data_IF_341117842073
#
_entry.id   IF_341117842073
#
_cell.length_a   1.000
_cell.length_b   1.000
_cell.length_c   1.000
_cell.angle_alpha   90.00
_cell.angle_beta   90.00
_cell.angle_gamma   90.00
#
_symmetry.space_group_name_H-M   'P 1'
#
loop_
_entity.id
_entity.type
_entity.pdbx_description
1 polymer ?
#
# COMPACT_ATOMS: atom_id res chain seq x y z
N UNK A 1 18.16 -4.26 -3.10
CA UNK A 1 17.45 -2.73 -2.12
C UNK A 1 16.25 -2.44 -3.47
N UNK A 2 15.01 -2.20 -3.33
CA UNK A 2 14.15 -1.53 -4.08
C UNK A 2 14.08 -0.34 -3.71
N UNK A 3 14.59 0.56 -4.96
CA UNK A 3 14.36 1.95 -4.84
C UNK A 3 12.74 1.88 -5.30
N UNK A 4 11.93 2.05 -4.22
CA UNK A 4 10.72 2.86 -4.17
C UNK A 4 10.71 4.18 -3.90
N UNK A 5 9.11 4.92 -4.08
CA UNK A 5 9.17 6.07 -3.59
C UNK A 5 9.14 6.47 -2.33
N UNK A 6 8.89 5.40 -1.47
CA UNK A 6 9.51 5.35 0.08
C UNK A 6 10.83 5.86 0.33
N UNK A 7 12.03 5.41 -0.82
CA UNK A 7 12.89 5.71 -0.79
C UNK A 7 13.31 7.18 -1.00
N UNK A 8 12.94 7.47 -2.03
CA UNK A 8 12.96 8.86 -2.58
C UNK A 8 12.55 9.81 -1.51
N UNK A 9 11.41 9.73 -0.47
CA UNK A 9 11.01 10.72 0.22
C UNK A 9 11.66 10.53 1.29
N UNK A 10 12.57 9.34 1.77
CA UNK A 10 13.43 9.67 2.82
C UNK A 10 14.45 10.21 2.34
N UNK A 11 15.26 9.93 1.34
CA UNK A 11 16.04 10.72 0.63
C UNK A 11 16.47 12.03 0.79
N UNK A 12 15.07 12.79 0.20
CA UNK A 12 14.44 14.25 -0.02
C UNK A 12 14.44 14.97 1.14
N UNK A 13 13.69 14.07 2.83
CA UNK A 13 13.83 14.73 3.95
C UNK A 13 15.36 14.73 4.34
N UNK A 14 15.90 13.46 4.22
CA UNK A 14 17.32 13.67 4.83
C UNK A 14 17.98 15.06 4.21
N UNK A 15 17.96 15.14 2.93
CA UNK A 15 18.43 16.31 2.17
C UNK A 15 18.14 17.39 2.85
N UNK A 16 16.97 17.87 2.56
CA UNK A 16 16.44 18.89 2.92
C UNK A 16 16.34 19.15 4.49
N UNK A 17 16.32 18.08 5.37
CA UNK A 17 16.54 18.11 6.74
C UNK A 17 18.29 18.71 7.10
N UNK A 18 18.71 18.20 6.26
CA UNK A 18 20.22 18.41 6.95
C UNK A 18 20.64 19.91 5.69
N UNK A 19 20.66 20.41 4.69
CA UNK A 19 20.72 21.79 4.51
C UNK A 19 19.54 23.00 5.74
N UNK A 20 18.67 22.25 5.95
CA UNK A 20 18.32 23.40 6.69
C UNK A 20 19.02 23.36 8.11
N UNK A 21 19.49 21.93 8.76
CA UNK A 21 20.00 21.63 10.05
C UNK A 21 21.57 21.86 10.28
N UNK A 22 22.23 22.14 9.11
CA UNK A 22 23.47 22.56 8.65
C UNK A 22 23.83 24.09 8.87
N UNK A 23 22.31 24.71 7.93
CA UNK A 23 22.95 26.63 7.92
C UNK A 23 22.23 26.36 9.08
N UNK A 24 21.52 25.92 9.99
CA UNK A 24 20.62 26.50 11.41
C UNK A 24 22.15 26.67 12.30
N UNK A 25 23.05 25.31 12.36
CA UNK A 25 23.65 25.09 12.90
C UNK A 25 25.37 25.85 12.70
N UNK A 26 25.68 26.19 12.14
CA UNK A 26 26.63 26.49 11.12
C UNK A 26 26.76 28.62 11.12
N UNK A 27 26.06 28.83 10.40
CA UNK A 27 25.64 29.66 9.69
C UNK A 27 24.53 30.50 10.24
N UNK A 28 23.56 30.32 11.73
CA UNK A 28 22.94 30.93 11.95
C UNK A 28 23.21 31.99 12.67
N UNK A 29 24.18 31.90 13.61
CA UNK A 29 25.22 32.80 14.43
C UNK A 29 25.69 33.97 13.43
N UNK A 30 26.67 33.41 12.80
CA UNK A 30 27.28 34.51 11.38
C UNK A 30 26.24 35.28 10.77
N UNK A 31 24.83 35.42 11.04
CA UNK A 31 23.83 35.82 10.18
C UNK A 31 23.30 36.88 10.97
N UNK A 32 23.00 36.72 11.81
CA UNK A 32 22.58 37.25 13.42
C UNK A 32 23.96 38.55 13.74
N UNK A 33 25.01 37.89 13.38
CA UNK A 33 26.01 39.28 13.36
C UNK A 33 25.74 40.12 12.24
N UNK A 34 25.51 39.66 10.96
CA UNK A 34 25.90 40.42 9.71
C UNK A 34 24.63 40.98 8.98
N UNK A 35 23.82 41.08 9.77
CA UNK A 35 22.42 42.05 9.36
C UNK A 35 22.12 41.78 8.23
N UNK A 36 21.93 40.38 7.51
CA UNK A 36 21.58 39.80 6.08
C UNK A 36 20.34 39.44 6.50
N UNK A 37 19.10 40.12 5.87
CA UNK A 37 17.68 39.90 5.90
C UNK A 37 17.23 38.65 5.29
N UNK A 38 17.83 38.09 4.13
CA UNK A 38 17.85 36.60 3.33
C UNK A 38 18.35 35.69 3.50
N UNK A 39 18.07 34.25 3.48
CA UNK A 39 18.08 33.06 4.13
C UNK A 39 18.53 32.80 2.48
N UNK A 40 20.07 31.99 2.03
CA UNK A 40 20.38 31.31 0.68
C UNK A 40 19.29 30.50 0.31
N UNK A 41 18.72 30.86 -1.17
CA UNK A 41 17.66 30.08 -1.77
C UNK A 41 17.51 28.87 -1.75
N UNK A 42 18.51 27.89 -1.70
CA UNK A 42 18.66 26.58 -1.04
C UNK A 42 17.61 26.07 0.09
N UNK A 43 18.39 27.08 0.86
CA UNK A 43 17.73 26.63 2.17
C UNK A 43 16.63 27.23 2.71
N UNK A 44 16.21 28.54 1.95
CA UNK A 44 14.93 29.03 2.05
C UNK A 44 14.08 27.90 1.67
N UNK A 45 14.44 26.69 0.34
CA UNK A 45 13.42 25.95 -0.51
C UNK A 45 13.07 24.61 0.44
N UNK A 46 14.57 24.21 1.18
CA UNK A 46 14.64 22.81 2.03
C UNK A 46 13.97 23.69 3.30
N UNK A 47 13.71 24.70 3.90
CA UNK A 47 12.87 24.74 5.13
C UNK A 47 11.62 24.67 5.02
N UNK A 48 11.10 25.23 3.34
CA UNK A 48 9.70 24.93 2.97
C UNK A 48 9.12 23.56 2.61
N UNK A 49 10.04 23.00 1.89
CA UNK A 49 9.75 21.43 1.54
C UNK A 49 10.39 20.58 2.44
N UNK A 50 10.82 20.58 3.31
CA UNK A 50 11.38 19.73 4.41
C UNK A 50 9.35 19.40 5.26
N UNK A 51 8.88 20.18 6.04
CA UNK A 51 7.48 19.85 6.73
C UNK A 51 6.67 18.88 5.68
N UNK A 52 6.26 19.36 4.35
CA UNK A 52 5.54 18.88 3.40
C UNK A 52 5.81 17.81 3.24
N UNK A 53 7.32 17.36 2.84
CA UNK A 53 7.94 16.06 2.10
C UNK A 53 7.98 15.03 3.57
N UNK A 54 8.13 15.52 5.09
CA UNK A 54 7.70 14.53 6.41
C UNK A 54 6.14 14.25 6.86
N UNK A 55 5.51 15.11 6.25
CA UNK A 55 4.19 14.50 6.89
C UNK A 55 3.80 13.88 5.59
N UNK A 56 3.85 13.80 4.07
CA UNK A 56 3.52 12.91 3.35
C UNK A 56 4.48 12.01 3.50
N UNK A 57 5.35 11.66 3.55
CA UNK A 57 6.70 10.73 3.92
C UNK A 57 5.35 9.46 5.40
N UNK A 58 5.20 10.57 6.57
CA UNK A 58 4.49 9.86 7.11
C UNK A 58 3.29 9.34 7.29
N UNK A 59 2.31 10.07 6.56
CA UNK A 59 0.47 9.61 5.91
C UNK A 59 1.06 8.61 4.89
N UNK A 60 1.69 8.42 3.79
CA UNK A 60 2.46 7.02 3.07
C UNK A 60 3.16 5.87 3.94
N UNK A 61 3.90 6.48 5.34
CA UNK A 61 4.64 5.31 5.74
C UNK A 61 3.59 4.10 6.29
N UNK A 62 2.39 5.30 7.10
CA UNK A 62 2.18 4.82 8.66
C UNK A 62 0.49 4.44 8.21
N UNK A 63 -0.28 5.61 7.42
CA UNK A 63 -2.19 5.43 7.22
C UNK A 63 -2.21 5.17 5.92
N UNK A 64 -1.46 5.44 4.70
CA UNK A 64 -2.27 4.98 3.26
C UNK A 64 -1.65 5.12 2.46
N UNK A 65 -1.49 4.14 1.91
CA UNK A 65 -0.94 3.61 0.45
C UNK A 65 -1.64 3.85 -0.98
N UNK A 66 -1.10 4.84 -1.71
CA UNK A 66 -2.11 5.06 -3.30
C UNK A 66 -1.55 3.72 -3.74
N UNK A 67 -1.96 2.61 -4.73
CA UNK A 67 -1.72 1.84 -5.86
C UNK A 67 -2.66 1.76 -6.84
N UNK A 68 -1.86 2.01 -7.96
CA UNK A 68 -2.52 1.25 -9.11
C UNK A 68 -2.97 -0.18 -9.14
N UNK A 69 -3.70 -0.32 -10.23
CA UNK A 69 -4.47 -1.89 -10.20
C UNK A 69 -3.58 -2.14 -11.47
N UNK A 70 -2.32 -3.17 -11.47
CA UNK A 70 -1.63 -3.38 -12.87
C UNK A 70 -2.48 -4.37 -13.62
N UNK A 71 -3.18 -5.16 -13.53
CA UNK A 71 -3.73 -6.52 -13.96
C UNK A 71 -5.13 -7.12 -13.72
N UNK A 72 -5.67 -7.69 -14.05
CA UNK A 72 -7.09 -8.19 -14.16
C UNK A 72 -7.32 -9.46 -13.15
N UNK A 73 -6.26 -9.58 -11.78
CA UNK A 73 -6.63 -10.93 -11.39
C UNK A 73 -7.17 -10.78 -10.30
N UNK A 74 -8.00 -9.84 -10.22
CA UNK A 74 -9.17 -9.37 -9.34
C UNK A 74 -10.22 -9.00 -9.56
N UNK A 75 -10.51 -9.23 -11.12
CA UNK A 75 -11.61 -8.44 -11.89
C UNK A 75 -12.50 -9.94 -10.86
N UNK A 76 -14.62 -9.64 -11.21
CA UNK A 76 -14.67 -8.36 -11.22
C UNK A 76 -14.92 -7.70 -10.21
N UNK A 77 -13.72 -7.90 -9.07
CA UNK A 77 -13.69 -6.94 -7.81
C UNK A 77 -13.31 -5.62 -7.84
N UNK A 78 -11.74 -5.66 -8.63
CA UNK A 78 -11.04 -4.90 -9.09
C UNK A 78 -10.74 -5.02 -10.38
N UNK A 79 -10.40 -4.02 -11.15
CA UNK A 79 -10.41 -3.78 -12.59
C UNK A 79 -8.93 -2.97 -12.95
N UNK A 80 -8.25 -3.32 -13.58
CA UNK A 80 -6.92 -3.23 -14.09
C UNK A 80 -7.23 -1.43 -14.55
N UNK A 81 -6.51 -0.24 -14.04
CA UNK A 81 -6.76 1.00 -13.84
C UNK A 81 -7.59 1.42 -12.80
N UNK A 82 -7.50 0.79 -11.77
CA UNK A 82 -8.39 1.14 -10.42
C UNK A 82 -7.44 1.59 -9.82
N UNK A 83 -7.76 3.07 -9.20
CA UNK A 83 -7.02 3.23 -7.92
C UNK A 83 -7.52 3.03 -6.28
N UNK A 84 -6.85 2.59 -5.45
CA UNK A 84 -7.12 1.47 -4.42
C UNK A 84 -6.12 3.04 -3.11
N UNK A 85 -6.91 2.91 -1.89
CA UNK A 85 -6.05 3.19 -0.87
C UNK A 85 -5.98 1.97 0.04
N UNK A 86 -4.13 1.57 0.10
CA UNK A 86 -4.16 0.70 1.74
C UNK A 86 -3.91 0.95 2.65
N UNK A 87 -5.06 0.78 4.20
CA UNK A 87 -5.00 0.95 5.40
C UNK A 87 -3.41 0.07 5.59
N UNK A 88 -2.47 0.37 6.12
CA UNK A 88 -1.05 0.09 6.45
C UNK A 88 -1.48 -0.26 8.53
N UNK A 89 -2.22 0.82 8.79
CA UNK A 89 -2.46 0.98 10.43
C UNK A 89 -3.18 -0.10 10.77
N UNK A 90 -3.57 -1.03 9.79
CA UNK A 90 -4.30 -1.94 10.55
C UNK A 90 -4.29 -3.23 10.91
N UNK A 91 -2.75 -3.42 10.28
CA UNK A 91 -2.02 -4.57 10.30
C UNK A 91 -0.75 -3.73 11.04
N UNK A 92 -0.64 -2.84 11.50
CA UNK A 92 0.49 -1.98 12.28
C UNK A 92 1.60 -1.55 11.80
N UNK A 93 2.45 -0.68 12.01
CA UNK A 93 3.42 -0.04 11.58
C UNK A 93 4.54 -0.51 11.01
N UNK A 94 4.89 -0.17 10.10
CA UNK A 94 6.01 -0.95 8.92
C UNK A 94 6.98 0.60 8.95
N UNK A 95 8.54 0.45 9.02
CA UNK A 95 9.51 1.12 8.94
C UNK A 95 9.24 1.86 7.45
N UNK A 96 9.63 2.57 7.10
CA UNK A 96 9.92 3.12 5.67
C UNK A 96 11.63 2.93 5.11
N UNK A 97 11.32 2.11 3.81
CA UNK A 97 12.54 1.56 3.37
C UNK A 97 12.79 0.07 3.81
N UNK A 98 12.99 0.09 4.83
CA UNK A 98 13.58 -1.05 5.74
C UNK A 98 11.85 -2.21 6.06
N UNK A 99 11.05 -1.62 5.46
CA UNK A 99 9.47 -2.62 5.45
C UNK A 99 10.03 -3.26 7.23
N UNK A 100 10.59 -3.13 7.80
CA UNK A 100 10.18 -3.88 9.51
C UNK A 100 9.49 -3.57 10.05
N UNK A 101 8.26 -4.38 10.60
CA UNK A 101 7.26 -4.34 11.40
C UNK A 101 7.75 -3.59 13.09
N UNK A 102 7.49 -2.94 13.27
CA UNK A 102 7.52 -2.57 14.81
C UNK A 102 6.50 -2.13 15.98
N UNK A 103 5.56 -2.28 15.65
CA UNK A 103 4.37 -2.65 15.97
C UNK A 103 3.20 -3.43 15.58
N UNK A 104 2.38 -4.38 16.19
CA UNK A 104 1.75 -5.25 16.05
C UNK A 104 0.45 -4.96 16.31
N UNK A 105 -0.64 -4.60 15.50
CA UNK A 105 -2.11 -3.41 15.66
C UNK A 105 -2.92 -4.70 15.60
N UNK A 106 -2.61 -5.20 14.51
CA UNK A 106 -4.00 -6.07 13.93
C UNK A 106 -3.56 -7.42 13.04
N UNK A 107 -3.86 -8.43 13.39
CA UNK A 107 -3.60 -9.86 12.04
C UNK A 107 -4.51 -9.55 10.75
N UNK A 108 -4.45 -10.21 9.99
CA UNK A 108 -4.99 -10.18 8.79
C UNK A 108 -5.96 -11.48 9.02
N UNK A 109 -7.44 -10.90 8.79
CA UNK A 109 -8.33 -12.11 8.54
C UNK A 109 -8.73 -12.43 7.40
N UNK A 110 -9.54 -13.57 7.25
CA UNK A 110 -10.25 -14.12 5.88
C UNK A 110 -11.30 -13.12 5.62
N UNK A 111 -10.80 -13.34 4.39
CA UNK A 111 -12.02 -12.49 3.58
C UNK A 111 -11.15 -10.50 2.79
N UNK A 112 -9.97 -10.44 3.96
CA UNK A 112 -9.48 -9.41 3.63
C UNK A 112 -8.61 -9.43 1.96
N UNK A 113 -8.86 -8.16 1.38
CA UNK A 113 -7.53 -8.13 0.37
C UNK A 113 -6.47 -7.30 0.93
N UNK A 114 -5.42 -8.34 0.93
CA UNK A 114 -4.08 -8.03 1.20
C UNK A 114 -3.11 -7.60 -0.13
N UNK A 115 -2.78 -6.91 0.22
CA UNK A 115 -1.45 -6.10 -0.85
C UNK A 115 -0.06 -6.50 -0.01
N UNK A 116 0.87 -7.64 -0.58
CA UNK A 116 2.34 -7.86 -0.33
C UNK A 116 3.19 -7.75 -1.40
N UNK A 117 4.24 -7.93 -1.07
CA UNK A 117 5.20 -8.29 -1.97
C UNK A 117 5.71 -9.65 -2.04
N UNK A 118 6.23 -10.19 -3.54
CA UNK A 118 6.00 -11.81 -3.53
C UNK A 118 7.36 -11.87 -3.06
N UNK A 119 7.24 -13.05 -2.23
CA UNK A 119 7.89 -13.86 -1.59
C UNK A 119 9.19 -13.86 -2.25
N UNK A 120 8.99 -14.63 -3.35
CA UNK A 120 10.03 -15.11 -4.27
C UNK A 120 11.34 -13.44 -5.34
N UNK A 121 10.28 -12.80 -5.27
CA UNK A 121 10.71 -11.36 -6.21
C UNK A 121 9.94 -10.48 -5.61
N UNK A 122 10.73 -9.60 -4.50
CA UNK A 122 10.45 -8.30 -4.05
C UNK A 122 9.41 -7.50 -4.39
N UNK A 123 10.97 -7.09 -5.53
CA UNK A 123 10.05 -5.88 -6.62
C UNK A 123 9.00 -5.73 -6.90
N UNK A 124 7.79 -7.12 -6.81
CA UNK A 124 6.73 -7.40 -7.48
C UNK A 124 5.58 -7.10 -6.29
N UNK A 125 4.71 -6.44 -6.57
CA UNK A 125 3.59 -6.05 -5.14
C UNK A 125 2.30 -6.70 -5.89
N UNK A 126 1.96 -7.84 -5.01
CA UNK A 126 0.45 -8.25 -5.81
C UNK A 126 -0.72 -7.92 -4.57
N UNK A 127 -2.03 -7.84 -5.09
CA UNK A 127 -2.73 -7.64 -4.67
C UNK A 127 -3.83 -9.26 -4.64
N UNK A 128 -4.28 -9.64 -3.25
CA UNK A 128 -4.97 -10.85 -3.34
C UNK A 128 -5.71 -10.77 -2.42
N UNK A 129 -7.10 -11.76 -2.34
CA UNK A 129 -7.99 -11.81 -1.27
C UNK A 129 -7.07 -13.34 -0.15
N UNK A 130 -7.31 -12.64 1.11
CA UNK A 130 -6.68 -13.96 1.63
C UNK A 130 -7.97 -14.87 1.91
N UNK A 131 -7.69 -16.05 1.72
CA UNK A 131 -8.42 -17.00 1.61
C UNK A 131 -8.08 -18.16 3.16
N UNK A 132 -6.78 -18.06 3.58
CA UNK A 132 -6.51 -19.14 4.31
C UNK A 132 -5.72 -18.39 5.12
N UNK A 133 -5.65 -19.16 6.50
CA UNK A 133 -4.86 -18.40 7.49
C UNK A 133 -3.89 -19.52 8.26
N UNK A 134 -2.66 -19.12 9.19
CA UNK A 134 -2.23 -20.27 9.77
C UNK A 134 -3.38 -21.10 10.33
N UNK A 135 -2.80 -22.87 9.99
CA UNK A 135 -3.72 -23.72 10.70
C UNK A 135 -4.54 -24.17 9.25
N UNK A 136 -4.81 -23.33 8.80
CA UNK A 136 -6.00 -23.88 7.75
C UNK A 136 -5.51 -24.54 7.02
N UNK A 137 -6.29 -25.72 6.45
CA UNK A 137 -6.22 -26.81 5.37
C UNK A 137 -6.41 -26.43 4.20
N UNK A 138 -6.37 -25.80 3.13
CA UNK A 138 -6.46 -25.34 1.90
C UNK A 138 -7.28 -26.45 0.63
N UNK A 139 -8.18 -26.54 0.31
CA UNK A 139 -7.75 -27.99 -0.76
C UNK A 139 -8.89 -26.79 -2.53
N UNK A 140 -8.13 -26.98 -3.42
CA UNK A 140 -8.64 -26.69 -4.40
C UNK A 140 -9.09 -27.53 -5.28
N UNK A 141 -10.45 -27.78 -6.15
CA UNK A 141 -10.98 -28.03 -6.78
C UNK A 141 -11.28 -27.70 -8.25
N UNK A 142 -11.23 -28.29 -9.23
CA UNK A 142 -11.30 -27.58 -10.49
C UNK A 142 -12.53 -26.22 -10.45
N UNK A 143 -13.36 -26.38 -9.07
CA UNK A 143 -14.34 -25.33 -9.94
C UNK A 143 -14.64 -24.85 -8.17
N UNK A 144 -14.10 -25.29 -7.00
CA UNK A 144 -14.42 -24.92 -5.31
C UNK A 144 -12.85 -24.66 -4.86
N UNK A 145 -13.09 -23.74 -4.05
CA UNK A 145 -12.47 -23.93 -2.89
C UNK A 145 -13.07 -24.32 -1.67
N UNK A 146 -11.88 -25.74 -0.93
CA UNK A 146 -12.55 -25.82 0.70
C UNK A 146 -11.46 -25.46 1.30
N UNK A 147 -12.25 -24.38 2.89
CA UNK A 147 -11.22 -23.67 3.77
C UNK A 147 -11.50 -24.89 5.01
N UNK A 148 -10.72 -26.01 5.42
CA UNK A 148 -10.54 -26.83 6.57
C UNK A 148 -12.43 -28.12 6.06
N UNK A 149 -12.02 -28.17 5.16
CA UNK A 149 -13.34 -29.10 4.49
C UNK A 149 -14.58 -29.04 3.74
N UNK A 150 -14.53 -27.29 4.24
CA UNK A 150 -16.24 -26.57 4.00
C UNK A 150 -15.88 -26.01 2.81
N UNK A 151 -16.59 -26.17 2.23
CA UNK A 151 -16.76 -25.36 0.40
C UNK A 151 -16.87 -24.01 0.97
N UNK A 152 -16.45 -23.24 0.22
CA UNK A 152 -16.43 -21.64 0.18
C UNK A 152 -18.29 -21.10 -0.41
N UNK A 153 -18.80 -20.61 0.56
CA UNK A 153 -20.34 -19.95 -0.05
C UNK A 153 -20.23 -19.44 -1.07
N UNK A 154 -20.38 -19.41 -2.23
CA UNK A 154 -20.62 -18.68 -3.40
C UNK A 154 -22.14 -19.14 -3.63
N UNK A 155 -23.15 -17.74 -3.30
CA UNK A 155 -24.14 -17.08 -3.97
C UNK A 155 -24.42 -17.11 -5.90
N UNK A 156 -25.42 -17.37 -6.87
CA UNK A 156 -25.34 -17.38 -7.57
C UNK A 156 -25.73 -16.19 -7.82
N UNK A 157 -24.72 -14.55 -8.82
CA UNK A 157 -25.57 -14.15 -9.23
C UNK A 157 -25.36 -14.03 -10.64
N UNK A 158 -25.77 -12.47 -11.53
CA UNK A 158 -26.38 -11.76 -12.63
C UNK A 158 -25.33 -12.02 -13.49
N UNK A 159 -25.54 -12.17 -15.23
CA UNK A 159 -24.86 -12.08 -16.01
C UNK A 159 -23.44 -11.07 -15.89
N UNK A 160 -22.24 -11.67 -16.22
CA UNK A 160 -20.94 -10.13 -16.14
C UNK A 160 -21.82 -9.51 -16.94
N UNK A 161 -21.44 -8.19 -16.92
CA UNK A 161 -21.77 -6.86 -17.50
C UNK A 161 -20.62 -5.61 -17.27
N UNK A 162 -19.52 -5.80 -16.76
CA UNK A 162 -18.64 -5.22 -16.74
C UNK A 162 -17.63 -4.94 -17.65
N UNK A 163 -16.20 -4.47 -17.65
CA UNK A 163 -15.44 -4.41 -18.27
C UNK A 163 -15.04 -5.32 -18.85
N UNK A 164 -14.74 -5.88 -20.36
CA UNK A 164 -14.46 -6.99 -20.76
C UNK A 164 -15.54 -7.87 -20.91
N UNK A 165 -16.93 -7.38 -20.64
CA UNK A 165 -17.92 -8.57 -20.78
C UNK A 165 -17.63 -9.58 -22.40
N UNK A 166 -17.12 -8.13 -23.06
CA UNK A 166 -17.02 -9.64 -24.56
C UNK A 166 -16.67 -10.51 -24.61
N UNK A 167 -15.36 -10.80 -23.41
CA UNK A 167 -14.32 -11.82 -23.41
C UNK A 167 -14.96 -12.34 -22.32
N UNK A 168 -15.97 -12.49 -22.03
CA UNK A 168 -16.50 -12.96 -20.74
C UNK A 168 -18.23 -13.28 -21.07
N UNK A 169 -18.56 -13.47 -22.03
CA UNK A 169 -20.00 -12.94 -22.34
C UNK A 169 -21.31 -14.06 -21.86
N UNK A 170 -20.74 -15.34 -21.29
CA UNK A 170 -21.52 -15.88 -20.55
C UNK A 170 -21.17 -16.78 -19.29
N UNK A 171 -20.09 -16.00 -18.45
CA UNK A 171 -20.07 -15.60 -17.09
C UNK A 171 -20.71 -14.80 -16.05
N UNK A 172 -20.79 -15.52 -15.32
CA UNK A 172 -21.64 -15.21 -13.90
C UNK A 172 -21.15 -14.69 -12.83
N UNK A 173 -21.09 -13.40 -12.44
CA UNK A 173 -20.95 -13.31 -10.78
C UNK A 173 -21.61 -13.45 -9.48
N UNK A 174 -20.90 -14.22 -9.35
CA UNK A 174 -20.73 -14.95 -7.97
C UNK A 174 -20.49 -14.06 -6.63
N UNK A 175 -21.49 -14.24 -5.93
CA UNK A 175 -20.75 -13.65 -4.64
C UNK A 175 -20.62 -14.53 -3.14
N UNK A 176 -18.76 -14.54 -3.16
CA UNK A 176 -18.02 -15.40 -2.05
C UNK A 176 -18.47 -14.57 -0.93
N UNK A 177 -18.80 -15.26 0.05
CA UNK A 177 -18.37 -14.95 1.36
C UNK A 177 -17.80 -15.61 2.61
N UNK A 178 -16.58 -14.45 2.24
CA UNK A 178 -15.49 -15.34 3.66
C UNK A 178 -15.29 -14.83 4.86
N UNK A 179 -15.70 -14.94 5.78
CA UNK A 179 -15.93 -14.37 6.92
C UNK A 179 -16.76 -13.95 7.70
N UNK A 180 -16.51 -12.60 7.48
CA UNK A 180 -17.16 -11.14 7.59
C UNK A 180 -17.18 -10.48 5.85
N UNK A 181 -16.42 -10.73 5.04
CA UNK A 181 -16.29 -9.76 4.17
C UNK A 181 -17.27 -10.63 2.67
N UNK A 182 -18.04 -10.05 2.22
CA UNK A 182 -18.23 -10.43 0.98
C UNK A 182 -17.61 -9.76 -0.13
N UNK A 183 -17.34 -10.81 -1.71
CA UNK A 183 -17.15 -10.66 -3.00
C UNK A 183 -17.33 -11.05 -4.17
N UNK A 184 -16.52 -10.57 -5.20
CA UNK A 184 -17.46 -10.89 -6.19
C UNK A 184 -16.50 -11.47 -6.95
N UNK A 185 -17.26 -12.96 -7.58
CA UNK A 185 -15.83 -13.66 -8.14
C UNK A 185 -16.57 -13.90 -9.53
#
# INVERSE_FOLDING_TARGET
>A
MVFDFSFVLVALAALTGAVWGLDTWLFAARRRERGTARDPVLVDYARSFFPVIVIVLVLRSFLYEPFRIPSDSMMPTLIQGDFIFVNKWRYGLRLPVLNTRILEIGEPQRGDVVVFRKPTEPSIVFIKRLVGLPGDVISVTASEVLVNGTPSQIAPGELYSGPKSEQYPFSRVGEERLGEAAHAI
#
